data_IF_938080656287
#
_entry.id   IF_938080656287
#
_cell.length_a   1.000
_cell.length_b   1.000
_cell.length_c   1.000
_cell.angle_alpha   90.00
_cell.angle_beta   90.00
_cell.angle_gamma   90.00
#
_symmetry.space_group_name_H-M   'P 1'
#
loop_
_entity.id
_entity.type
_entity.pdbx_description
1 polymer ?
#
# COMPACT_ATOMS: atom_id res chain seq x y z
N UNK A 1 12.32 -22.88 -7.35
CA UNK A 1 10.95 -22.48 -6.77
C UNK A 1 11.29 -21.63 -5.58
N UNK A 2 12.15 -21.85 -4.43
CA UNK A 2 12.79 -21.27 -3.22
C UNK A 2 13.30 -19.49 -3.60
N UNK A 3 14.42 -19.88 -4.54
CA UNK A 3 14.92 -18.19 -5.04
C UNK A 3 14.08 -17.47 -5.87
N UNK A 4 13.22 -17.73 -6.69
CA UNK A 4 11.89 -17.48 -7.29
C UNK A 4 10.72 -16.07 -6.30
N UNK A 5 10.90 -17.34 -5.56
CA UNK A 5 9.95 -16.60 -4.38
C UNK A 5 10.19 -15.96 -3.75
N UNK A 6 11.56 -16.04 -3.05
CA UNK A 6 12.51 -14.48 -2.07
C UNK A 6 12.96 -13.87 -3.02
N UNK A 7 12.95 -13.77 -4.19
CA UNK A 7 13.31 -12.43 -5.72
C UNK A 7 11.82 -11.55 -5.47
N UNK A 8 10.42 -12.49 -5.25
CA UNK A 8 9.28 -11.75 -5.06
C UNK A 8 8.69 -10.88 -4.18
N UNK A 9 9.23 -11.95 -2.96
CA UNK A 9 9.19 -11.23 -1.52
C UNK A 9 9.78 -9.79 -1.37
N UNK A 10 11.19 -10.04 -1.67
CA UNK A 10 12.03 -8.87 -1.88
C UNK A 10 11.96 -7.97 -2.62
N UNK A 11 11.19 -8.02 -3.93
CA UNK A 11 10.13 -6.47 -4.52
C UNK A 11 9.38 -6.20 -4.39
N UNK A 12 8.81 -7.13 -3.59
CA UNK A 12 7.08 -6.89 -3.32
C UNK A 12 7.43 -5.52 -1.54
N UNK A 13 8.55 -6.01 -1.17
CA UNK A 13 8.60 -5.14 -0.06
C UNK A 13 9.28 -3.68 -0.39
N UNK A 14 9.96 -3.69 -1.19
CA UNK A 14 10.70 -2.66 -1.52
C UNK A 14 9.75 -1.96 -2.20
N UNK A 15 8.81 -2.54 -3.25
CA UNK A 15 7.42 -1.65 -3.94
C UNK A 15 6.50 -1.11 -2.82
N UNK A 16 6.23 -1.92 -1.93
CA UNK A 16 5.04 -1.90 -0.97
C UNK A 16 5.86 -0.32 -0.20
N UNK A 17 7.08 -0.62 0.32
CA UNK A 17 7.44 0.25 1.60
C UNK A 17 8.34 1.34 0.59
N UNK A 18 8.47 1.46 -0.33
CA UNK A 18 10.15 2.27 -1.02
C UNK A 18 9.99 2.81 -1.62
N UNK A 19 8.95 2.27 -2.75
CA UNK A 19 8.63 2.95 -4.08
C UNK A 19 7.67 4.11 -4.08
N UNK A 20 7.82 5.37 -4.28
CA UNK A 20 6.81 6.64 -4.04
C UNK A 20 5.84 6.36 -5.37
N UNK A 21 4.54 6.28 -5.61
CA UNK A 21 3.87 6.67 -6.07
C UNK A 21 3.88 7.90 -7.16
N UNK A 22 4.50 7.96 -8.09
CA UNK A 22 4.46 9.30 -9.01
C UNK A 22 3.11 9.84 -9.25
N UNK A 23 1.84 9.60 -8.71
CA UNK A 23 0.34 10.26 -8.52
C UNK A 23 0.40 11.57 -8.20
N UNK A 24 0.27 12.71 -8.40
CA UNK A 24 -0.44 14.22 -7.41
C UNK A 24 -0.94 13.59 -6.29
N UNK A 25 -2.48 12.28 -6.51
CA UNK A 25 -2.74 11.80 -5.47
C UNK A 25 -2.44 11.43 -4.41
N UNK A 26 -1.14 10.67 -4.68
CA UNK A 26 -0.43 10.19 -3.84
C UNK A 26 0.52 10.81 -2.94
N UNK A 27 0.85 11.83 -3.52
CA UNK A 27 1.48 13.03 -2.61
C UNK A 27 2.70 12.48 -2.52
N UNK A 28 3.57 11.71 -3.30
CA UNK A 28 4.76 10.82 -2.92
C UNK A 28 4.36 9.53 -1.99
N UNK A 29 3.45 9.24 -1.35
CA UNK A 29 3.45 8.38 -0.76
C UNK A 29 3.80 6.83 -0.87
N UNK A 30 4.27 6.46 -0.33
CA UNK A 30 4.15 4.61 -0.97
C UNK A 30 2.95 3.59 -0.97
N UNK A 31 2.66 3.08 -2.12
CA UNK A 31 1.40 2.11 -1.35
C UNK A 31 1.02 1.67 -0.66
N UNK A 32 1.64 1.28 0.62
CA UNK A 32 1.29 0.90 1.91
C UNK A 32 0.56 2.14 2.88
N UNK A 33 1.19 3.23 3.07
CA UNK A 33 0.92 4.72 3.25
C UNK A 33 -0.16 5.09 2.72
N UNK A 34 -0.35 4.65 1.47
CA UNK A 34 -1.87 5.29 0.46
C UNK A 34 -2.94 4.30 0.95
N UNK A 35 -2.43 2.56 1.63
CA UNK A 35 -3.51 1.93 1.57
C UNK A 35 -3.84 2.41 3.32
N UNK A 36 -3.34 2.20 4.20
CA UNK A 36 -3.65 3.03 5.55
C UNK A 36 -4.26 4.17 5.98
N UNK A 37 -4.01 4.97 5.34
CA UNK A 37 -4.88 6.32 4.73
C UNK A 37 -6.29 5.87 3.98
N UNK A 38 -6.34 5.33 3.39
CA UNK A 38 -7.70 4.43 2.60
C UNK A 38 -8.23 3.96 3.59
N UNK A 39 -8.33 3.14 4.67
CA UNK A 39 -8.64 2.14 5.39
C UNK A 39 -9.35 3.03 6.04
N UNK A 40 -8.77 4.42 7.02
CA UNK A 40 -9.40 5.17 7.77
C UNK A 40 -10.76 5.85 7.20
N UNK A 41 -10.41 6.43 5.99
CA UNK A 41 -11.80 7.08 5.40
C UNK A 41 -12.87 6.06 5.10
N UNK A 42 -12.21 4.59 4.58
CA UNK A 42 -12.87 3.57 4.68
C UNK A 42 -13.94 3.30 5.90
N UNK A 43 -13.80 3.35 7.28
CA UNK A 43 -14.46 2.87 8.45
C UNK A 43 -14.97 3.81 8.55
N UNK A 44 -14.93 5.72 8.72
CA UNK A 44 -15.31 6.37 8.59
C UNK A 44 -16.78 6.65 7.91
N UNK A 45 -16.37 6.17 6.40
CA UNK A 45 -18.11 5.66 5.61
C UNK A 45 -18.34 4.80 6.04
N UNK A 46 -18.00 3.71 6.32
CA UNK A 46 -19.15 2.09 6.82
C UNK A 46 -20.35 2.74 7.62
N UNK A 47 -21.39 2.54 7.06
CA UNK A 47 -22.28 3.27 7.47
C UNK A 47 -22.94 2.35 8.20
N UNK A 48 -22.73 0.89 8.20
CA UNK A 48 -23.58 -0.38 8.26
C UNK A 48 -22.85 -1.28 9.87
N UNK A 49 -21.78 -0.06 10.61
CA UNK A 49 -21.51 -0.62 11.76
C UNK A 49 -22.31 0.83 12.77
N UNK A 50 -22.95 1.23 12.39
CA UNK A 50 -24.42 1.66 13.24
C UNK A 50 -25.35 1.42 13.39
#
# INVERSE_FOLDING_TARGET
MEELQKDLDEWMDYYNNEQTHQGKKCCRRTPLETLVDGKTIWAEKNLAQI
#
